data_IF_231261614574
#
_entry.id   IF_231261614574
#
_cell.length_a   1.000
_cell.length_b   1.000
_cell.length_c   1.000
_cell.angle_alpha   90.00
_cell.angle_beta   90.00
_cell.angle_gamma   90.00
#
_symmetry.space_group_name_H-M   'P 1'
#
loop_
_entity.id
_entity.type
_entity.pdbx_description
1 polymer ?
#
# COMPACT_ATOMS: atom_id res chain seq x y z
N UNK A 1 69.40 24.79 -41.38
CA UNK A 1 68.18 25.94 -40.96
C UNK A 1 66.95 25.13 -41.06
N UNK A 2 66.31 24.89 -40.09
CA UNK A 2 65.14 24.16 -39.67
C UNK A 2 64.98 22.91 -39.45
N UNK A 3 64.93 23.14 -37.91
CA UNK A 3 64.37 21.51 -37.24
C UNK A 3 63.18 21.94 -36.40
N UNK A 4 62.53 20.46 -36.76
CA UNK A 4 60.93 20.76 -36.29
C UNK A 4 60.92 20.40 -34.55
N UNK A 5 59.97 21.09 -34.22
CA UNK A 5 59.83 20.92 -32.80
C UNK A 5 57.98 19.61 -32.83
N UNK A 6 57.92 19.03 -32.01
CA UNK A 6 56.54 18.41 -32.02
C UNK A 6 56.12 18.46 -30.37
N UNK A 7 55.56 19.29 -29.92
CA UNK A 7 54.94 19.96 -28.60
C UNK A 7 53.80 18.63 -28.63
N UNK A 8 54.01 18.14 -27.57
CA UNK A 8 53.18 16.78 -26.90
C UNK A 8 52.20 17.67 -25.78
N UNK A 9 51.00 18.28 -25.92
CA UNK A 9 50.04 19.07 -25.06
C UNK A 9 49.42 17.55 -24.79
N UNK A 10 49.04 16.92 -23.95
CA UNK A 10 48.84 15.76 -23.14
C UNK A 10 47.24 16.22 -22.69
N UNK A 11 46.17 16.39 -23.66
CA UNK A 11 45.29 16.46 -22.65
C UNK A 11 44.65 15.64 -21.71
N UNK A 12 44.83 15.51 -20.66
CA UNK A 12 44.08 14.70 -19.64
C UNK A 12 42.38 14.50 -19.36
N UNK A 13 41.92 13.89 -20.45
CA UNK A 13 40.46 13.73 -20.10
C UNK A 13 39.87 12.97 -19.37
N UNK A 14 39.69 13.57 -18.06
CA UNK A 14 38.89 13.39 -16.22
C UNK A 14 37.86 13.01 -17.38
N UNK A 15 37.30 11.82 -17.03
CA UNK A 15 36.11 10.89 -17.12
C UNK A 15 35.69 11.00 -15.61
N UNK A 16 34.70 11.54 -15.00
CA UNK A 16 34.24 11.99 -14.32
C UNK A 16 32.94 10.87 -14.22
N UNK A 17 33.10 10.19 -13.31
CA UNK A 17 31.72 8.69 -13.43
C UNK A 17 30.80 9.56 -12.39
N UNK A 18 29.57 10.37 -13.13
CA UNK A 18 28.67 10.74 -12.06
C UNK A 18 27.61 9.79 -11.67
N UNK A 19 28.09 9.02 -10.60
CA UNK A 19 26.85 7.81 -10.65
C UNK A 19 26.26 8.73 -9.81
N UNK A 20 25.23 8.71 -10.62
CA UNK A 20 23.36 8.90 -9.87
C UNK A 20 23.24 8.27 -9.55
N UNK A 21 22.75 8.70 -7.98
CA UNK A 21 21.93 7.95 -7.25
C UNK A 21 20.25 8.08 -7.89
N UNK A 22 19.98 6.62 -8.97
CA UNK A 22 19.63 6.43 -9.65
C UNK A 22 18.78 5.83 -8.45
N UNK A 23 17.59 7.14 -8.05
CA UNK A 23 15.95 6.73 -7.53
C UNK A 23 15.52 5.33 -8.34
N UNK A 24 15.88 4.63 -8.08
CA UNK A 24 14.86 2.97 -8.73
C UNK A 24 13.70 2.66 -7.88
N UNK A 25 12.53 3.71 -8.20
CA UNK A 25 11.31 2.78 -8.14
C UNK A 25 11.23 1.92 -8.94
N UNK A 26 10.80 0.76 -8.60
CA UNK A 26 10.86 -0.25 -8.98
C UNK A 26 9.01 -0.37 -8.83
N UNK A 27 8.86 -1.04 -10.69
CA UNK A 27 7.53 -1.59 -10.65
C UNK A 27 7.23 -2.76 -10.08
N UNK A 28 6.43 -3.02 -9.28
CA UNK A 28 6.18 -4.13 -8.71
C UNK A 28 4.59 -4.73 -9.03
N UNK A 29 5.10 -6.15 -9.47
CA UNK A 29 4.09 -6.95 -10.17
C UNK A 29 3.14 -7.50 -8.99
N UNK A 30 2.08 -7.52 -9.33
CA UNK A 30 0.88 -8.02 -8.43
C UNK A 30 0.75 -8.94 -9.35
N UNK A 31 0.26 -10.25 -8.43
CA UNK A 31 -0.79 -11.56 -8.82
C UNK A 31 -2.50 -11.34 -7.70
N UNK A 32 -3.21 -11.97 -9.25
CA UNK A 32 -4.76 -12.02 -8.36
C UNK A 32 -4.54 -13.74 -8.08
N UNK A 33 -5.30 -13.79 -6.94
CA UNK A 33 -5.94 -14.75 -6.11
C UNK A 33 -6.98 -15.28 -5.09
N UNK A 34 -7.64 -16.12 -4.88
CA UNK A 34 -8.01 -16.22 -3.81
C UNK A 34 -7.91 -15.95 -2.88
N UNK A 35 -8.91 -15.60 -1.56
CA UNK A 35 -8.61 -16.25 -0.15
C UNK A 35 -8.06 -16.96 0.65
N UNK A 36 -8.58 -18.03 -0.16
CA UNK A 36 -8.53 -19.49 0.33
C UNK A 36 -7.11 -19.71 0.02
N UNK A 37 -6.62 -19.71 -0.96
CA UNK A 37 -5.43 -19.43 -1.83
C UNK A 37 -4.12 -18.98 -1.09
N UNK A 38 -4.25 -18.12 -0.38
CA UNK A 38 -3.35 -17.19 0.08
C UNK A 38 -3.21 -17.63 1.80
N UNK A 39 -4.55 -17.93 2.25
CA UNK A 39 -4.76 -18.35 3.68
C UNK A 39 -3.98 -19.96 3.91
N UNK A 40 -3.49 -21.26 2.65
CA UNK A 40 -3.09 -22.12 2.74
C UNK A 40 -1.40 -22.12 2.57
N UNK A 41 -1.11 -20.40 2.10
CA UNK A 41 0.15 -20.22 2.47
C UNK A 41 0.79 -20.16 3.51
N UNK A 42 -0.43 -19.91 4.49
CA UNK A 42 0.34 -19.74 6.01
C UNK A 42 -0.56 -20.60 7.27
N UNK A 43 -1.81 -21.08 6.20
CA UNK A 43 -1.96 -22.16 7.50
C UNK A 43 -2.39 -23.64 7.12
N UNK A 44 -1.92 -24.91 7.23
CA UNK A 44 -1.97 -25.70 6.58
C UNK A 44 -3.74 -26.38 6.54
N UNK A 45 -4.78 -26.02 7.33
CA UNK A 45 -5.83 -25.92 7.18
C UNK A 45 -6.61 -24.99 6.90
N UNK A 46 -6.31 -23.89 5.51
CA UNK A 46 -6.25 -23.16 4.82
C UNK A 46 -7.14 -22.10 5.38
N UNK A 47 -6.51 -21.81 6.86
CA UNK A 47 -7.96 -20.93 7.85
C UNK A 47 -7.19 -20.32 8.32
N UNK A 48 -6.82 -19.05 7.97
CA UNK A 48 -5.58 -18.30 8.95
C UNK A 48 -6.74 -17.32 10.12
N UNK A 49 -5.62 -17.38 11.38
CA UNK A 49 -7.06 -16.76 12.23
C UNK A 49 -5.84 -15.47 12.52
N UNK A 50 -6.88 -14.47 11.74
CA UNK A 50 -5.94 -13.01 12.00
C UNK A 50 -5.67 -12.39 13.58
N UNK A 51 -5.07 -12.93 14.17
CA UNK A 51 -4.93 -12.70 15.38
C UNK A 51 -5.04 -11.08 15.86
N UNK A 52 -4.28 -10.16 14.40
CA UNK A 52 -4.73 -8.84 14.33
C UNK A 52 -5.05 -7.72 13.35
N UNK A 53 -6.37 -8.16 13.64
CA UNK A 53 -7.18 -6.80 12.79
C UNK A 53 -7.39 -5.58 13.40
N UNK A 54 -6.84 -4.69 13.02
CA UNK A 54 -6.94 -2.90 13.27
C UNK A 54 -7.86 -2.44 12.38
N UNK A 55 -9.20 -1.97 12.58
CA UNK A 55 -9.57 -0.79 12.01
C UNK A 55 -9.31 0.78 12.34
N UNK A 56 -9.06 1.34 11.49
CA UNK A 56 -8.72 2.90 11.86
C UNK A 56 -9.49 3.95 11.10
N UNK A 57 -10.20 4.77 11.27
CA UNK A 57 -10.94 5.85 10.68
C UNK A 57 -9.78 6.66 9.84
N UNK A 58 -10.42 6.78 8.54
CA UNK A 58 -9.53 7.78 7.55
C UNK A 58 -10.24 9.03 7.97
N UNK A 59 -9.52 10.11 8.04
CA UNK A 59 -10.50 11.62 8.32
C UNK A 59 -10.75 11.95 7.21
N UNK A 60 -11.51 11.70 6.10
CA UNK A 60 -11.75 12.43 5.01
C UNK A 60 -12.88 13.35 5.51
N UNK A 61 -13.01 14.30 4.48
CA UNK A 61 -14.21 15.27 4.64
C UNK A 61 -15.34 14.39 3.77
N UNK A 62 -16.05 13.09 3.98
CA UNK A 62 -16.84 12.59 3.79
C UNK A 62 -18.24 12.34 4.88
N UNK A 63 -19.52 12.41 4.61
CA UNK A 63 -20.11 11.82 5.32
C UNK A 63 -20.07 10.49 5.81
N UNK A 64 -20.37 9.58 6.77
CA UNK A 64 -19.82 8.06 7.27
C UNK A 64 -18.71 7.74 7.72
N UNK A 65 -18.36 6.88 7.33
CA UNK A 65 -17.52 6.05 7.82
C UNK A 65 -16.67 6.19 6.93
N UNK A 66 -15.11 5.87 6.24
CA UNK A 66 -13.94 5.96 5.87
C UNK A 66 -13.14 5.12 6.36
N UNK A 67 -12.38 3.67 6.40
CA UNK A 67 -11.93 3.05 7.12
C UNK A 67 -10.64 2.50 6.52
N UNK A 68 -9.48 2.45 6.92
CA UNK A 68 -8.11 1.47 6.65
C UNK A 68 -8.49 0.28 7.65
N UNK A 69 -8.68 -0.84 7.11
CA UNK A 69 -8.46 -2.01 7.38
C UNK A 69 -7.31 -2.96 7.20
N UNK A 70 -6.70 -2.96 8.37
CA UNK A 70 -5.32 -3.72 8.31
C UNK A 70 -5.40 -5.22 8.73
N UNK A 71 -4.50 -6.21 8.55
CA UNK A 71 -4.58 -7.91 9.10
C UNK A 71 -3.17 -7.97 9.25
N UNK A 72 -2.57 -9.10 10.20
CA UNK A 72 -1.64 -9.53 10.37
C UNK A 72 -1.93 -11.28 11.17
N UNK A 73 -1.03 -11.98 10.14
CA UNK A 73 -1.48 -13.23 10.54
C UNK A 73 0.12 -14.34 10.67
N UNK A 74 0.40 -15.24 11.46
CA UNK A 74 1.64 -15.59 11.33
C UNK A 74 1.78 -16.92 10.52
N UNK A 75 2.71 -17.22 9.92
CA UNK A 75 3.01 -18.79 9.03
C UNK A 75 3.29 -19.69 9.81
N UNK A 76 2.46 -20.94 9.46
CA UNK A 76 2.50 -22.01 11.00
C UNK A 76 3.57 -22.97 9.73
N UNK A 77 4.24 -23.75 10.98
CA UNK A 77 5.47 -24.79 10.24
C UNK A 77 4.47 -26.14 9.24
N UNK A 78 5.21 -26.43 7.91
CA UNK A 78 4.77 -27.07 7.34
C UNK A 78 3.92 -26.06 6.28
N UNK A 79 3.73 -25.04 6.08
CA UNK A 79 3.18 -23.90 5.13
C UNK A 79 4.59 -23.22 4.28
N UNK A 80 4.26 -22.95 2.65
CA UNK A 80 5.50 -22.30 2.23
C UNK A 80 5.73 -21.08 3.17
N UNK A 81 4.61 -20.34 3.55
CA UNK A 81 4.96 -19.11 4.29
C UNK A 81 5.46 -19.18 6.17
N UNK A 82 6.06 -20.39 6.38
CA UNK A 82 6.07 -21.03 7.35
C UNK A 82 7.86 -19.74 8.47
N UNK A 83 6.83 -19.40 9.36
CA UNK A 83 8.50 -18.34 10.04
C UNK A 83 8.15 -17.08 9.34
N UNK A 84 7.23 -16.77 8.39
CA UNK A 84 7.00 -15.40 7.72
C UNK A 84 5.40 -14.91 8.66
N UNK A 85 5.23 -13.64 8.45
CA UNK A 85 4.50 -12.71 9.29
C UNK A 85 3.28 -12.34 7.14
N UNK A 86 2.46 -12.77 7.12
CA UNK A 86 1.14 -12.27 6.24
C UNK A 86 1.09 -11.38 6.98
N UNK A 87 0.87 -9.79 5.51
CA UNK A 87 -0.04 -8.49 5.95
C UNK A 87 -0.56 -8.03 5.02
N UNK A 88 -2.13 -7.56 5.42
CA UNK A 88 -3.36 -7.32 4.46
C UNK A 88 -3.95 -6.12 4.77
N UNK A 89 -4.21 -5.40 3.77
CA UNK A 89 -4.92 -4.17 4.18
C UNK A 89 -6.09 -4.07 2.95
N UNK A 90 -6.77 -2.91 3.67
CA UNK A 90 -8.11 -2.82 2.38
C UNK A 90 -8.57 -1.58 2.71
N UNK A 91 -8.81 -0.65 1.99
CA UNK A 91 -9.76 0.87 2.02
C UNK A 91 -11.21 0.20 2.44
N UNK A 92 -11.72 0.91 2.88
CA UNK A 92 -13.21 0.59 2.68
C UNK A 92 -13.91 1.85 3.07
N UNK A 93 -14.93 2.46 1.85
CA UNK A 93 -15.85 3.55 1.74
C UNK A 93 -17.40 2.99 1.95
N UNK A 94 -17.20 2.23 1.94
CA UNK A 94 -18.83 1.55 1.53
C UNK A 94 -20.27 2.19 2.39
N UNK A 95 -19.81 2.39 3.97
CA UNK A 95 -20.15 3.26 4.58
C UNK A 95 -19.96 4.57 4.61
N UNK A 96 -18.97 5.13 3.43
CA UNK A 96 -18.41 6.86 3.04
C UNK A 96 -19.52 7.10 2.17
N UNK A 97 -20.45 8.84 2.38
CA UNK A 97 -21.23 8.96 1.20
C UNK A 97 -20.70 10.59 1.28
N UNK A 98 -20.96 11.38 0.05
CA UNK A 98 -20.88 12.75 -0.41
C UNK A 98 -21.53 13.45 0.67
N UNK A 99 -21.13 14.48 0.51
CA UNK A 99 -21.31 15.94 1.24
C UNK A 99 -21.68 17.09 0.23
N UNK A 100 -22.14 17.81 0.81
CA UNK A 100 -22.09 19.36 0.34
C UNK A 100 -21.35 19.87 1.31
N UNK A 101 -19.83 20.96 0.32
CA UNK A 101 -19.43 22.33 0.47
C UNK A 101 -19.94 22.87 0.14
N UNK A 102 -19.36 24.23 0.88
CA UNK A 102 -20.00 25.87 0.29
C UNK A 102 -18.43 26.44 -0.34
N UNK A 103 -18.29 26.36 -1.53
CA UNK A 103 -17.50 27.21 -2.11
C UNK A 103 -18.03 28.73 -2.51
N UNK A 104 -17.13 29.18 -2.18
CA UNK A 104 -17.41 30.68 -2.84
C UNK A 104 -18.83 31.54 -2.82
N UNK A 105 -19.67 30.68 -1.07
CA UNK A 105 -21.50 31.02 -1.33
C UNK A 105 -22.08 30.08 -2.34
N UNK A 106 -21.24 28.98 -2.69
CA UNK A 106 -22.50 27.96 -3.84
C UNK A 106 -21.88 26.70 -2.61
N UNK A 107 -22.91 25.81 -2.71
CA UNK A 107 -22.78 24.39 -2.20
C UNK A 107 -22.86 23.55 -3.17
N UNK A 108 -21.54 23.18 -3.58
CA UNK A 108 -20.87 22.02 -4.19
C UNK A 108 -20.82 20.62 -3.38
N UNK A 109 -21.42 19.82 -4.64
CA UNK A 109 -21.23 17.82 -4.09
C UNK A 109 -20.16 17.75 -3.95
N UNK A 110 -19.58 17.13 -2.73
CA UNK A 110 -18.23 16.96 -2.39
C UNK A 110 -18.51 15.40 -2.21
N UNK A 111 -17.40 15.14 -3.32
CA UNK A 111 -17.70 13.33 -3.61
C UNK A 111 -15.88 12.80 -3.75
N UNK A 112 -15.32 13.02 -2.65
CA UNK A 112 -13.63 12.82 -2.41
C UNK A 112 -13.51 10.72 -2.44
N UNK A 113 -12.84 10.64 -3.46
CA UNK A 113 -11.55 9.51 -3.59
C UNK A 113 -10.47 9.11 -3.48
N UNK A 114 -9.95 7.95 -2.63
CA UNK A 114 -8.68 7.64 -2.50
C UNK A 114 -7.67 7.18 -3.64
N UNK A 115 -6.84 7.51 -3.97
CA UNK A 115 -5.76 7.54 -4.94
C UNK A 115 -4.85 6.58 -4.41
N UNK A 116 -4.42 6.95 -3.75
CA UNK A 116 -3.04 5.62 -3.32
C UNK A 116 -2.98 5.85 -1.89
N UNK A 117 -2.33 4.53 -1.54
CA UNK A 117 -2.20 4.18 -0.63
C UNK A 117 -0.59 3.46 -0.40
N UNK A 118 -0.05 4.60 0.54
CA UNK A 118 1.61 3.90 1.14
C UNK A 118 1.83 4.02 2.50
N UNK A 119 2.73 2.66 2.39
CA UNK A 119 3.34 2.69 3.86
C UNK A 119 4.57 2.08 3.75
N UNK A 120 5.43 2.52 4.29
CA UNK A 120 6.66 1.95 4.70
C UNK A 120 6.79 0.22 5.74
N UNK A 121 6.69 -0.22 4.73
CA UNK A 121 7.49 -1.76 4.67
C UNK A 121 8.83 -2.18 5.02
N UNK A 122 9.24 -2.77 6.03
CA UNK A 122 10.39 -3.78 5.83
C UNK A 122 10.86 -4.29 4.67
N UNK A 123 11.56 -5.67 4.81
CA UNK A 123 12.10 -5.97 4.15
C UNK A 123 10.78 -7.07 3.40
N UNK A 124 10.44 -7.21 2.11
CA UNK A 124 9.47 -7.73 1.64
C UNK A 124 10.17 -9.20 1.18
N UNK A 125 9.71 -10.42 1.19
CA UNK A 125 10.06 -11.19 1.08
C UNK A 125 9.52 -11.56 -0.83
N UNK A 126 10.69 -12.40 -1.26
CA UNK A 126 10.75 -12.52 -2.62
C UNK A 126 10.55 -14.22 -3.26
N UNK A 127 10.50 -14.87 -2.27
CA UNK A 127 10.44 -16.03 -2.56
C UNK A 127 9.36 -16.86 -2.36
N UNK A 128 8.40 -16.46 -2.12
CA UNK A 128 6.61 -16.74 -2.15
C UNK A 128 6.17 -17.17 -3.81
N UNK A 129 5.10 -17.81 -3.91
CA UNK A 129 4.46 -18.38 -5.32
C UNK A 129 2.91 -17.69 -5.23
N UNK A 130 2.68 -16.63 -5.01
CA UNK A 130 1.56 -16.81 -4.45
C UNK A 130 0.06 -17.47 -5.21
N UNK A 131 0.06 -17.20 -6.64
CA UNK A 131 -0.58 -17.71 -7.66
C UNK A 131 -0.25 -19.03 -7.75
N UNK A 132 0.89 -19.39 -7.50
CA UNK A 132 0.82 -21.35 -7.86
C UNK A 132 1.36 -21.30 -9.17
N UNK A 133 2.02 -20.78 -9.82
CA UNK A 133 2.24 -20.85 -10.94
C UNK A 133 3.70 -21.75 -11.28
N UNK A 134 4.14 -22.20 -10.41
CA UNK A 134 5.70 -22.64 -10.25
C UNK A 134 6.63 -21.50 -10.36
N UNK A 135 6.89 -20.30 -10.07
CA UNK A 135 7.73 -19.27 -10.07
C UNK A 135 7.67 -18.75 -8.39
N UNK A 136 8.64 -18.31 -7.69
CA UNK A 136 8.75 -17.51 -6.73
C UNK A 136 9.25 -16.17 -7.06
N UNK A 137 9.05 -15.64 -6.26
CA UNK A 137 8.82 -13.94 -6.81
C UNK A 137 7.90 -12.89 -6.93
N UNK A 138 6.62 -13.90 -6.06
CA UNK A 138 5.34 -12.89 -6.08
C UNK A 138 5.49 -11.74 -4.90
N UNK A 139 5.83 -10.68 -4.91
CA UNK A 139 5.76 -9.88 -3.96
C UNK A 139 4.49 -9.65 -3.18
N UNK A 140 3.48 -9.20 -4.32
CA UNK A 140 2.13 -8.78 -3.73
C UNK A 140 1.18 -9.33 -4.32
N UNK A 141 0.18 -10.16 -3.46
CA UNK A 141 -1.14 -10.79 -4.05
C UNK A 141 -1.78 -9.68 -3.73
N UNK A 142 -3.29 -9.89 -5.14
CA UNK A 142 -4.21 -9.02 -4.23
C UNK A 142 -5.88 -10.36 -4.16
N UNK A 143 -6.60 -10.32 -3.31
CA UNK A 143 -7.57 -11.47 -3.25
C UNK A 143 -8.53 -10.80 -4.03
N UNK A 144 -8.88 -11.91 -5.46
CA UNK A 144 -10.16 -10.87 -5.98
C UNK A 144 -11.15 -11.86 -6.06
N UNK A 145 -11.67 -12.99 -5.14
CA UNK A 145 -11.78 -14.07 -4.93
C UNK A 145 -12.57 -14.32 -3.39
N UNK A 146 -13.72 -14.89 -2.74
CA UNK A 146 -13.40 -15.04 -1.33
C UNK A 146 -12.88 -14.07 -0.09
N UNK A 147 -12.85 -13.08 -0.86
CA UNK A 147 -12.70 -11.97 -0.10
C UNK A 147 -13.75 -10.41 -0.36
N UNK A 148 -13.60 -9.30 0.30
CA UNK A 148 -14.28 -8.22 -0.12
C UNK A 148 -14.01 -7.43 -0.87
N UNK A 149 -14.57 -6.36 -1.25
CA UNK A 149 -13.93 -5.16 -2.06
C UNK A 149 -14.55 -5.92 -3.78
N UNK A 150 -14.32 -4.08 -4.43
CA UNK A 150 -14.25 -4.28 -5.80
C UNK A 150 -13.39 -3.45 -6.76
N UNK A 151 -12.39 -2.87 -5.88
CA UNK A 151 -11.30 -1.56 -6.87
C UNK A 151 -10.21 -2.54 -6.09
N UNK A 152 -9.44 -2.46 -7.44
CA UNK A 152 -8.12 -3.43 -7.71
C UNK A 152 -7.02 -2.05 -7.60
N UNK A 153 -5.81 -2.85 -6.50
CA UNK A 153 -4.15 -2.09 -6.83
C UNK A 153 -3.91 -1.95 -8.30
N UNK A 154 -4.30 -0.82 -9.30
CA UNK A 154 -3.60 -1.36 -10.57
C UNK A 154 -2.12 -0.88 -11.10
N UNK A 155 -1.13 -0.29 -9.80
CA UNK A 155 0.59 0.16 -10.24
C UNK A 155 1.11 -0.24 -8.56
N UNK A 156 1.87 -0.84 -8.32
CA UNK A 156 2.68 -0.61 -6.80
C UNK A 156 3.95 -0.84 -7.37
N UNK A 157 4.16 0.37 -6.37
CA UNK A 157 5.41 0.38 -6.60
C UNK A 157 6.36 0.56 -5.56
N UNK A 158 7.45 0.04 -5.41
CA UNK A 158 8.70 0.17 -4.30
C UNK A 158 9.81 1.21 -4.05
N UNK A 159 9.66 1.79 -3.22
CA UNK A 159 10.66 3.11 -3.39
C UNK A 159 11.43 2.82 -1.67
N UNK A 160 12.28 2.28 -2.03
CA UNK A 160 13.47 2.14 -0.81
C UNK A 160 12.70 0.71 0.52
N UNK A 161 12.78 1.31 0.91
CA UNK A 161 11.29 0.41 2.30
C UNK A 161 9.99 1.07 2.58
N UNK A 162 9.32 2.10 1.22
CA UNK A 162 8.24 2.43 1.09
C UNK A 162 7.15 1.34 -0.02
N UNK A 163 6.36 1.22 0.18
CA UNK A 163 5.55 0.25 -0.86
C UNK A 163 4.43 1.76 -0.93
N UNK A 164 4.34 1.94 -2.22
CA UNK A 164 3.43 2.79 -3.02
C UNK A 164 2.09 2.02 -3.37
N UNK A 165 0.70 2.03 -3.20
CA UNK A 165 -0.07 1.26 -4.20
C UNK A 165 -0.75 2.44 -5.00
N UNK A 166 -1.32 2.51 -5.68
CA UNK A 166 -2.53 3.31 -6.54
C UNK A 166 -3.67 2.62 -7.01
N UNK A 167 -4.75 2.57 -6.68
CA UNK A 167 -5.62 1.94 -7.70
C UNK A 167 -5.91 2.05 -8.63
N UNK A 168 -6.34 0.94 -9.68
CA UNK A 168 -6.76 1.05 -10.93
C UNK A 168 -7.73 2.41 -11.50
N UNK A 169 -8.67 2.41 -9.91
CA UNK A 169 -9.71 3.12 -10.57
C UNK A 169 -9.58 3.62 -8.58
N UNK A 170 -10.06 5.33 -8.62
CA UNK A 170 -10.05 5.84 -6.99
C UNK A 170 -11.23 4.73 -6.49
N UNK A 171 -10.97 4.73 -5.13
CA UNK A 171 -11.74 4.05 -4.18
C UNK A 171 -12.90 5.28 -3.50
N UNK A 172 -14.25 5.27 -4.46
CA UNK A 172 -14.75 6.69 -3.76
C UNK A 172 -16.11 6.39 -2.70
N UNK A 173 -16.28 7.88 -2.52
CA UNK A 173 -17.51 7.73 -1.61
C UNK A 173 -18.91 7.42 -2.21
N UNK A 174 -19.78 6.84 -1.74
CA UNK A 174 -21.11 6.48 -2.51
C UNK A 174 -21.62 8.23 -2.66
N UNK A 175 -22.82 7.70 -3.32
CA UNK A 175 -23.72 9.03 -3.84
C UNK A 175 -24.70 8.78 -2.47
N UNK A 176 -25.73 9.78 -2.12
CA UNK A 176 -26.60 9.39 -0.73
C UNK A 176 -27.58 8.86 -1.64
N UNK A 177 -27.89 7.50 -0.27
CA UNK A 177 -28.87 6.63 -0.77
C UNK A 177 -27.78 5.22 -1.10
N UNK A 178 -26.44 5.10 -1.39
CA UNK A 178 -25.51 4.34 -1.74
C UNK A 178 -24.71 3.88 -1.84
N UNK A 179 -23.96 2.38 -1.70
CA UNK A 179 -22.91 2.04 -1.18
C UNK A 179 -21.62 3.30 -1.48
N UNK A 180 -20.44 3.36 -0.52
CA UNK A 180 -19.31 3.85 -1.13
C UNK A 180 -18.44 2.37 -1.88
N UNK A 181 -17.00 2.52 -2.49
CA UNK A 181 -16.22 1.47 -3.17
C UNK A 181 -15.41 0.98 -2.02
N UNK A 182 -15.14 -0.07 -2.27
CA UNK A 182 -14.10 -1.12 -1.46
C UNK A 182 -13.41 -1.59 -2.12
N UNK A 183 -11.30 -1.46 -1.50
CA UNK A 183 -10.31 -2.23 -2.48
C UNK A 183 -10.78 -3.70 -2.22
N UNK A 184 -10.33 -4.23 -3.16
CA UNK A 184 -9.79 -6.04 -3.01
C UNK A 184 -8.70 -5.76 -1.48
N UNK A 185 -8.96 -6.66 -0.74
CA UNK A 185 -7.68 -7.18 0.02
C UNK A 185 -6.36 -7.39 -0.88
N UNK A 186 -5.24 -6.34 -0.58
CA UNK A 186 -4.07 -7.08 -0.68
C UNK A 186 -2.92 -6.91 0.29
N UNK A 187 -2.26 -7.70 -0.21
CA UNK A 187 -1.12 -7.96 0.62
C UNK A 187 0.17 -8.72 0.37
N UNK A 188 1.31 -8.86 1.32
CA UNK A 188 2.59 -9.40 1.26
C UNK A 188 2.76 -10.42 2.73
N UNK A 189 3.92 -10.96 2.61
CA UNK A 189 4.93 -11.73 3.73
C UNK A 189 6.16 -11.12 3.95
N UNK A 190 6.61 -10.56 5.17
CA UNK A 190 7.82 -10.39 5.29
C UNK A 190 8.49 -10.92 6.92
N UNK A 191 9.85 -10.88 7.05
CA UNK A 191 10.29 -12.01 7.69
C UNK A 191 9.79 -11.05 9.21
N UNK A 192 9.75 -9.75 9.08
CA UNK A 192 9.49 -8.79 10.41
C UNK A 192 8.56 -8.83 11.32
N UNK A 193 8.42 -9.40 12.14
CA UNK A 193 6.86 -9.07 13.27
C UNK A 193 6.06 -7.58 12.99
N UNK A 194 4.91 -8.26 13.19
CA UNK A 194 4.25 -7.30 12.70
C UNK A 194 4.30 -5.98 13.86
N UNK A 195 4.76 -4.29 13.28
CA UNK A 195 5.05 -3.40 14.00
C UNK A 195 3.87 -2.42 13.85
N UNK A 196 3.41 -0.96 14.60
CA UNK A 196 3.05 0.02 14.38
C UNK A 196 3.59 0.63 13.24
N UNK A 197 2.56 0.84 12.20
CA UNK A 197 2.97 2.08 10.92
C UNK A 197 2.12 3.15 10.92
N UNK A 198 2.35 3.82 10.17
CA UNK A 198 1.60 5.04 9.48
C UNK A 198 1.38 4.93 7.98
N UNK A 199 0.20 4.35 7.28
CA UNK A 199 0.19 4.44 6.15
C UNK A 199 -0.38 6.01 5.80
N UNK A 200 0.65 6.53 4.49
CA UNK A 200 -0.19 7.53 4.21
C UNK A 200 -0.97 7.65 2.54
N UNK A 201 -2.49 8.23 2.98
CA UNK A 201 -3.30 7.82 2.14
C UNK A 201 -3.56 9.18 1.43
N UNK A 202 -3.85 9.23 -0.10
CA UNK A 202 -3.86 10.67 -0.56
C UNK A 202 -5.09 10.60 -1.15
N UNK A 203 -6.14 11.66 -1.34
CA UNK A 203 -7.43 11.57 -1.35
C UNK A 203 -7.55 12.56 -3.38
N UNK A 204 -8.27 12.22 -3.61
CA UNK A 204 -8.65 13.38 -4.95
C UNK A 204 -8.85 14.61 -4.26
N UNK A 205 -9.29 15.53 -5.32
CA UNK A 205 -9.31 17.69 -4.49
C UNK A 205 -10.68 17.35 -4.37
N UNK A 206 -11.91 16.33 -4.36
CA UNK A 206 -13.36 16.27 -4.25
C UNK A 206 -14.38 16.60 -4.66
N UNK A 207 -14.58 17.71 -5.53
CA UNK A 207 -15.16 18.23 -6.40
C UNK A 207 -15.49 17.60 -7.59
N UNK A 208 -16.57 16.88 -7.34
CA UNK A 208 -17.11 16.37 -8.86
C UNK A 208 -16.24 15.67 -9.77
N UNK A 209 -15.29 15.23 -9.24
CA UNK A 209 -14.26 14.59 -10.35
C UNK A 209 -14.28 13.36 -10.34
N UNK A 210 -15.32 12.65 -11.61
CA UNK A 210 -15.42 11.44 -12.64
C UNK A 210 -14.39 10.85 -12.33
N UNK A 211 -14.49 9.54 -11.83
CA UNK A 211 -13.39 8.17 -11.52
C UNK A 211 -12.48 8.13 -12.60
N UNK A 212 -11.26 9.08 -12.68
CA UNK A 212 -9.89 8.85 -13.31
C UNK A 212 -9.15 7.94 -13.62
N UNK A 213 -8.88 6.84 -14.24
CA UNK A 213 -8.11 5.76 -14.30
C UNK A 213 -6.50 6.09 -13.95
N UNK A 214 -5.67 5.57 -13.30
CA UNK A 214 -4.34 5.92 -12.60
C UNK A 214 -3.80 6.38 -14.02
N UNK A 215 -3.96 5.81 -15.30
CA UNK A 215 -2.97 5.97 -16.16
C UNK A 215 -3.24 7.32 -16.89
N UNK A 216 -4.26 7.76 -16.26
CA UNK A 216 -4.67 9.47 -16.78
C UNK A 216 -4.59 9.96 -16.02
N UNK A 217 -3.88 10.08 -14.79
CA UNK A 217 -3.69 10.85 -13.45
C UNK A 217 -2.74 11.61 -13.70
N UNK A 218 -2.26 12.85 -13.32
CA UNK A 218 -1.54 13.76 -13.85
C UNK A 218 -0.27 13.53 -13.10
N UNK A 219 1.36 13.41 -13.72
CA UNK A 219 2.27 12.99 -13.26
C UNK A 219 2.76 13.18 -11.67
N UNK A 220 3.22 12.41 -10.96
CA UNK A 220 3.74 12.79 -9.17
C UNK A 220 3.43 14.34 -8.86
N UNK A 221 4.18 14.90 -9.72
CA UNK A 221 4.40 16.19 -9.20
C UNK A 221 3.40 17.21 -9.00
N UNK A 222 2.73 16.58 -10.01
CA UNK A 222 1.00 17.07 -9.46
C UNK A 222 -0.17 16.66 -8.57
N UNK A 223 0.25 14.86 -7.90
CA UNK A 223 -0.25 14.74 -6.94
C UNK A 223 -0.14 15.12 -5.46
N UNK A 224 1.28 16.28 -5.16
CA UNK A 224 1.42 16.57 -4.19
C UNK A 224 0.63 17.60 -3.17
N UNK A 225 -0.11 18.27 -4.23
CA UNK A 225 -0.87 19.04 -4.41
C UNK A 225 -2.57 18.59 -3.52
N UNK A 226 -2.57 17.72 -3.86
CA UNK A 226 -3.59 16.85 -2.81
C UNK A 226 -3.82 16.57 -1.33
N UNK A 227 -5.17 16.67 -0.82
CA UNK A 227 -5.52 16.46 0.33
C UNK A 227 -4.66 14.55 0.82
N UNK A 228 -4.09 14.69 1.76
CA UNK A 228 -3.42 13.58 1.73
C UNK A 228 -3.49 12.99 3.64
N UNK A 229 -3.90 11.55 4.11
CA UNK A 229 -4.18 11.18 5.57
C UNK A 229 -2.85 10.45 6.08
N UNK A 230 -2.39 11.09 7.28
CA UNK A 230 -1.54 9.98 8.35
C UNK A 230 -2.59 8.81 9.01
N UNK A 231 -2.64 7.70 8.53
CA UNK A 231 -3.98 6.94 9.28
C UNK A 231 -3.10 5.94 9.90
N UNK A 232 -3.13 5.44 10.92
CA UNK A 232 -2.25 4.65 11.93
C UNK A 232 -2.22 3.51 11.70
N UNK A 233 -1.50 2.79 11.47
CA UNK A 233 -1.89 1.01 11.16
C UNK A 233 -1.03 0.70 12.63
N UNK A 234 -2.04 -0.03 13.39
CA UNK A 234 -1.28 -0.57 14.83
C UNK A 234 -0.62 -2.18 14.53
N UNK A 235 -0.25 -2.11 14.97
CA UNK A 235 0.79 -3.53 15.66
C UNK A 235 -0.59 -4.44 16.92
N UNK A 236 -0.69 -5.83 15.76
CA UNK A 236 -1.08 -6.83 17.33
C UNK A 236 -0.84 -5.80 18.90
N UNK A 237 -2.45 -5.94 19.42
CA UNK A 237 -2.04 -6.10 20.96
C UNK A 237 -2.24 -7.77 21.38
N UNK A 238 -0.31 -8.21 21.72
CA UNK A 238 -0.24 -8.99 22.25
C UNK A 238 -0.92 -8.90 23.35
N UNK A 239 -2.08 -9.74 24.02
CA UNK A 239 -2.64 -9.54 25.34
C UNK A 239 -1.21 -10.61 26.70
N UNK A 240 -0.69 -9.55 26.21
CA UNK A 240 0.65 -9.90 27.53
C UNK A 240 -0.42 -9.82 28.71
N UNK A 241 -0.21 -10.72 29.89
CA UNK A 241 -0.86 -10.78 30.89
C UNK A 241 -0.15 -9.31 31.74
N UNK A 242 -0.99 -8.89 32.42
CA UNK A 242 -0.28 -7.98 33.16
C UNK A 242 0.68 -8.74 34.54
N UNK A 243 1.87 -8.12 34.35
CA UNK A 243 2.87 -8.30 35.20
C UNK A 243 2.57 -8.36 36.76
N UNK A 244 2.96 -9.64 37.49
CA UNK A 244 2.82 -9.83 38.44
C UNK A 244 3.10 -8.27 39.14
N UNK A 245 2.13 -7.53 39.88
CA UNK A 245 2.69 -6.65 41.02
C UNK A 245 3.66 -7.31 41.74
N UNK A 246 5.03 -6.71 42.09
CA UNK A 246 5.93 -6.84 42.84
C UNK A 246 5.54 -6.47 44.44
N UNK A 247 5.03 -7.58 45.15
CA UNK A 247 4.24 -6.53 46.47
C UNK A 247 5.60 -7.05 47.43
N UNK A 248 6.61 -5.80 47.54
CA UNK A 248 7.69 -5.93 48.06
C UNK A 248 7.13 -6.00 49.67
N UNK A 249 7.66 -7.24 50.38
CA UNK A 249 7.82 -7.13 51.51
C UNK A 249 9.06 -6.34 52.15
#
# INVERSE_FOLDING_TARGET
MISRVPVFIGVVLGVVFIVGCEKREMHVKTVNVSASTIYCHFDPSCAVNSTDSTTTPIPMQAGGTALLHSRTFAGRPGTPASGLYGYEYRLDLEKASETMVEVEGVAIKHRPCLLTMSLEFGPIVDTLDYDGDGKAGDLIYVVTSGGPGTIRPGAVHRWRNKLIVNFDTPVCVGPPGDQGHSSYLFGLASTEPPTSAEATVKETAGLAAAPVKYEQLPRASKLDQYPYYKVPVRAPRTNTAPEPEDSGS
#
